data_IF_151536656215
#
_entry.id   IF_151536656215
#
_cell.length_a   1.000
_cell.length_b   1.000
_cell.length_c   1.000
_cell.angle_alpha   90.00
_cell.angle_beta   90.00
_cell.angle_gamma   90.00
#
_symmetry.space_group_name_H-M   'P 1'
#
loop_
_entity.id
_entity.type
_entity.pdbx_description
1 polymer ?
#
# COMPACT_ATOMS: atom_id res chain seq x y z
N UNK A 1 -13.75 -24.50 -0.10
CA UNK A 1 -13.48 -23.70 -1.27
C UNK A 1 -14.41 -23.48 -1.89
N UNK A 2 -14.81 -22.36 -2.22
CA UNK A 2 -15.74 -21.42 -2.80
C UNK A 2 -15.37 -21.81 -4.31
N UNK A 3 -16.51 -21.75 -5.58
CA UNK A 3 -16.18 -21.52 -6.75
C UNK A 3 -15.28 -20.69 -7.44
N UNK A 4 -14.80 -20.61 -8.13
CA UNK A 4 -14.27 -19.87 -9.27
C UNK A 4 -14.16 -20.10 -10.60
N UNK A 5 -14.93 -19.17 -11.37
CA UNK A 5 -15.63 -19.57 -12.64
C UNK A 5 -14.25 -19.79 -13.60
N UNK A 6 -13.43 -19.02 -13.52
CA UNK A 6 -12.53 -18.57 -14.41
C UNK A 6 -10.96 -18.27 -13.95
N UNK A 7 -10.19 -18.61 -14.37
CA UNK A 7 -8.83 -18.16 -14.08
C UNK A 7 -8.23 -16.66 -13.80
N UNK A 8 -9.03 -15.95 -15.03
CA UNK A 8 -9.41 -14.59 -14.78
C UNK A 8 -9.64 -13.59 -13.43
N UNK A 9 -10.21 -14.56 -12.68
CA UNK A 9 -11.68 -14.28 -11.63
C UNK A 9 -10.29 -14.96 -10.65
N UNK A 10 -9.59 -15.94 -10.41
CA UNK A 10 -8.70 -16.51 -9.23
C UNK A 10 -7.38 -16.15 -9.54
N UNK A 11 -7.02 -14.88 -10.19
CA UNK A 11 -5.79 -14.38 -10.05
C UNK A 11 -6.07 -12.96 -9.89
N UNK A 12 -7.01 -12.21 -10.08
CA UNK A 12 -7.65 -10.71 -10.08
C UNK A 12 -7.41 -10.36 -8.55
N UNK A 13 -7.40 -10.84 -7.36
CA UNK A 13 -6.96 -10.64 -6.20
C UNK A 13 -5.30 -9.85 -6.15
N UNK A 14 -4.55 -11.12 -7.16
CA UNK A 14 -3.14 -10.69 -6.85
C UNK A 14 -2.91 -9.67 -7.28
N UNK A 15 -3.32 -9.28 -8.52
CA UNK A 15 -3.31 -8.01 -9.09
C UNK A 15 -3.75 -6.59 -8.95
N UNK A 16 -5.11 -7.12 -8.25
CA UNK A 16 -5.76 -5.54 -7.97
C UNK A 16 -4.89 -4.82 -6.87
N UNK A 17 -3.90 -6.18 -6.07
CA UNK A 17 -3.96 -5.75 -4.85
C UNK A 17 -2.24 -5.41 -5.48
N UNK A 18 -1.31 -5.85 -6.47
CA UNK A 18 -0.11 -5.49 -6.81
C UNK A 18 -0.36 -4.05 -7.72
N UNK A 19 -1.41 -3.59 -8.06
CA UNK A 19 -1.92 -2.43 -8.87
C UNK A 19 -2.29 -1.40 -7.75
N UNK A 20 -2.63 -1.56 -6.73
CA UNK A 20 -2.85 -0.34 -5.85
C UNK A 20 -1.89 -0.08 -5.07
N UNK A 21 -0.57 -0.58 -4.88
CA UNK A 21 0.50 -1.10 -4.53
C UNK A 21 1.49 -0.25 -5.57
N UNK A 22 1.55 -0.36 -6.28
CA UNK A 22 2.49 0.20 -7.82
C UNK A 22 1.79 1.60 -8.43
N UNK A 23 0.44 1.74 -7.62
CA UNK A 23 0.08 3.26 -8.26
C UNK A 23 0.39 4.27 -7.20
N UNK A 24 0.20 3.83 -5.88
CA UNK A 24 0.92 4.33 -4.97
C UNK A 24 2.50 4.77 -5.10
N UNK A 25 2.88 3.47 -5.48
CA UNK A 25 4.38 3.91 -5.98
C UNK A 25 4.75 4.55 -6.60
N UNK A 26 4.16 5.52 -7.69
CA UNK A 26 4.13 5.19 -8.92
C UNK A 26 3.93 7.08 -8.20
N UNK A 27 3.18 7.26 -7.86
CA UNK A 27 2.13 8.84 -7.23
C UNK A 27 3.30 9.24 -6.09
N UNK A 28 3.71 8.66 -5.35
CA UNK A 28 5.08 9.05 -4.61
C UNK A 28 6.39 10.02 -5.43
N UNK A 29 6.42 8.93 -6.27
CA UNK A 29 7.25 9.36 -7.52
C UNK A 29 7.31 10.54 -8.29
N UNK A 30 5.94 11.07 -8.13
CA UNK A 30 5.22 11.75 -9.52
C UNK A 30 5.36 13.50 -8.20
N UNK A 31 4.44 13.17 -7.46
CA UNK A 31 4.40 14.06 -6.60
C UNK A 31 5.31 14.69 -5.06
N UNK A 32 6.24 15.63 -5.05
CA UNK A 32 6.87 15.96 -4.19
C UNK A 32 6.25 15.84 -2.82
N UNK A 33 6.73 14.90 -1.88
CA UNK A 33 5.73 14.19 -0.33
C UNK A 33 6.10 15.46 0.80
N UNK A 34 7.30 16.43 -0.12
CA UNK A 34 7.87 17.21 1.64
C UNK A 34 6.50 18.45 1.19
N UNK A 35 6.20 19.72 1.99
CA UNK A 35 5.67 21.05 2.05
C UNK A 35 7.11 21.48 2.44
N UNK A 36 6.82 22.98 1.84
CA UNK A 36 7.78 23.91 2.16
C UNK A 36 7.69 24.83 2.96
N UNK A 37 8.74 24.89 4.40
CA UNK A 37 8.03 24.96 5.20
C UNK A 37 8.27 26.80 5.70
N UNK A 38 8.50 27.58 4.61
CA UNK A 38 8.14 28.89 4.53
C UNK A 38 7.26 29.21 4.19
N UNK A 39 5.84 28.00 3.41
CA UNK A 39 4.53 28.76 2.57
C UNK A 39 3.83 28.42 4.00
N UNK A 40 3.64 27.62 5.23
CA UNK A 40 3.42 27.44 6.55
C UNK A 40 3.81 27.58 8.13
N UNK A 41 4.47 28.87 8.24
CA UNK A 41 5.81 28.85 8.70
C UNK A 41 5.52 28.64 10.54
N UNK A 42 4.25 28.38 11.24
CA UNK A 42 3.64 27.96 12.34
C UNK A 42 2.99 26.25 12.63
N UNK A 43 3.21 25.90 11.69
CA UNK A 43 2.75 24.54 11.69
C UNK A 43 3.40 23.83 11.95
N UNK A 44 2.88 22.38 12.94
CA UNK A 44 3.63 21.66 13.38
C UNK A 44 3.75 20.23 12.57
N UNK A 45 4.62 19.42 13.32
CA UNK A 45 4.94 19.03 12.14
C UNK A 45 4.08 17.73 11.82
N UNK A 46 3.13 17.07 12.15
CA UNK A 46 2.01 15.92 12.32
C UNK A 46 0.97 17.04 11.17
N UNK A 47 0.85 18.44 11.35
CA UNK A 47 0.04 18.52 10.45
C UNK A 47 0.90 19.07 9.07
N UNK A 48 2.00 19.16 8.93
CA UNK A 48 2.95 19.13 7.79
C UNK A 48 2.84 17.66 7.08
N UNK A 49 2.61 16.22 7.87
CA UNK A 49 3.05 15.36 7.86
C UNK A 49 0.89 14.76 6.96
N UNK A 50 0.23 15.08 7.59
CA UNK A 50 -1.26 14.63 7.77
C UNK A 50 -2.03 15.71 6.50
N UNK A 51 -1.46 17.09 6.28
CA UNK A 51 -2.08 18.06 5.66
C UNK A 51 -1.28 17.74 3.58
N UNK A 52 -0.48 16.59 3.87
CA UNK A 52 -0.14 16.16 2.59
C UNK A 52 -0.10 15.23 2.28
N UNK A 53 -0.21 14.49 3.27
CA UNK A 53 -0.72 12.91 3.29
C UNK A 53 -2.25 12.84 2.76
N UNK A 54 -3.40 13.68 3.24
CA UNK A 54 -4.48 13.54 2.66
C UNK A 54 -4.88 13.61 1.18
N UNK A 55 -3.78 14.42 0.44
CA UNK A 55 -3.63 14.81 -1.33
C UNK A 55 -3.45 13.25 -1.57
N UNK A 56 -2.59 12.38 -1.01
CA UNK A 56 -1.70 11.31 -1.46
C UNK A 56 -3.20 10.27 -0.85
N UNK A 57 -3.53 10.11 0.04
CA UNK A 57 -4.83 9.53 0.63
C UNK A 57 -5.91 9.74 -0.67
N UNK A 58 -6.67 10.17 -0.92
CA UNK A 58 -7.76 10.86 -1.92
C UNK A 58 -7.23 10.61 -3.47
N UNK A 59 -5.85 10.93 -3.79
CA UNK A 59 -5.77 10.12 -5.41
C UNK A 59 -5.36 8.68 -5.13
N UNK A 60 -4.98 7.72 -4.09
CA UNK A 60 -4.93 6.33 -4.00
C UNK A 60 -5.96 6.01 -3.77
N UNK A 61 -7.06 6.45 -3.18
CA UNK A 61 -9.16 5.85 -2.99
C UNK A 61 -8.96 5.87 -4.33
N UNK A 62 -8.97 7.82 -5.13
CA UNK A 62 -9.58 7.02 -6.85
C UNK A 62 -8.89 6.27 -7.46
N UNK A 63 -7.96 5.89 -7.18
CA UNK A 63 -7.17 4.69 -8.36
C UNK A 63 -7.33 3.50 -7.83
N UNK A 64 -7.50 3.14 -6.31
CA UNK A 64 -7.97 1.67 -6.15
C UNK A 64 -9.71 1.69 -6.43
N UNK A 65 -10.37 3.07 -6.20
CA UNK A 65 -11.90 2.19 -7.03
C UNK A 65 -12.29 2.33 -8.47
N UNK A 66 -11.04 3.19 -9.34
CA UNK A 66 -11.05 2.71 -10.54
C UNK A 66 -10.53 1.01 -11.05
N UNK A 67 -9.71 1.11 -10.05
CA UNK A 67 -9.04 -0.52 -10.51
C UNK A 67 -9.88 -1.78 -10.02
N UNK A 68 -10.94 -0.87 -9.20
CA UNK A 68 -11.96 -2.33 -8.65
C UNK A 68 -13.31 -1.98 -9.81
N UNK A 69 -13.61 -0.96 -10.14
CA UNK A 69 -14.62 -0.86 -11.40
C UNK A 69 -14.19 -1.46 -12.54
N UNK A 70 -12.87 -1.06 -13.08
CA UNK A 70 -12.42 -1.89 -13.85
C UNK A 70 -12.42 -3.68 -13.83
N UNK A 71 -12.08 -4.04 -12.91
CA UNK A 71 -12.36 -5.25 -12.59
C UNK A 71 -13.44 -5.85 -12.83
N UNK A 72 -14.81 -5.40 -12.03
CA UNK A 72 -16.02 -5.36 -12.14
C UNK A 72 -16.66 -5.61 -13.74
N UNK A 73 -16.38 -4.33 -14.24
CA UNK A 73 -17.18 -3.44 -14.95
C UNK A 73 -16.73 -4.21 -16.40
N UNK A 74 -15.45 -3.69 -16.47
CA UNK A 74 -14.51 -4.25 -17.78
C UNK A 74 -14.01 -5.38 -17.94
N UNK A 75 -13.22 -5.95 -16.94
CA UNK A 75 -12.96 -7.26 -17.19
C UNK A 75 -14.06 -8.39 -16.90
N UNK A 76 -15.04 -8.47 -16.39
CA UNK A 76 -16.32 -9.01 -15.98
C UNK A 76 -15.49 -9.88 -14.70
N UNK A 77 -14.96 -9.48 -13.97
CA UNK A 77 -14.50 -10.68 -12.83
C UNK A 77 -15.29 -11.17 -12.12
N UNK A 78 -15.38 -12.23 -11.60
CA UNK A 78 -16.53 -12.92 -10.57
C UNK A 78 -16.58 -12.06 -9.12
N UNK A 79 -17.77 -11.53 -8.67
CA UNK A 79 -17.66 -11.06 -7.35
C UNK A 79 -19.06 -11.03 -6.98
N UNK A 80 -18.86 -12.44 -5.88
CA UNK A 80 -20.27 -12.41 -4.62
C UNK A 80 -20.28 -10.74 -4.27
N UNK A 81 -19.68 -10.84 -3.59
CA UNK A 81 -19.35 -8.99 -2.85
C UNK A 81 -19.03 -7.63 -3.20
N UNK A 82 -19.75 -7.43 -4.58
CA UNK A 82 -19.07 -5.90 -5.25
C UNK A 82 -18.79 -4.93 -3.98
N UNK A 83 -19.89 -4.26 -3.20
CA UNK A 83 -19.70 -3.78 -2.37
C UNK A 83 -18.52 -3.77 -1.03
N UNK A 84 -18.60 -5.17 -0.80
CA UNK A 84 -17.11 -5.50 -0.04
C UNK A 84 -15.71 -5.67 -0.56
N UNK A 85 -15.49 -5.72 -1.78
CA UNK A 85 -14.86 -5.64 -2.92
C UNK A 85 -14.17 -4.22 -2.42
N UNK A 86 -14.94 -3.24 -3.05
CA UNK A 86 -14.80 -1.45 -2.44
C UNK A 86 -14.41 -1.57 -1.62
N UNK A 87 -14.97 -1.75 -0.59
CA UNK A 87 -14.28 -1.74 0.78
C UNK A 87 -12.98 -2.27 1.06
N UNK A 88 -12.86 -3.42 0.87
CA UNK A 88 -11.26 -3.98 1.07
C UNK A 88 -10.54 -3.59 -0.02
N UNK A 89 -10.81 -2.72 -1.05
CA UNK A 89 -10.03 -1.75 -1.66
C UNK A 89 -9.27 -0.51 -1.35
N UNK A 90 -10.38 -0.44 -0.28
CA UNK A 90 -10.43 1.48 0.26
C UNK A 90 -9.56 0.88 1.43
N UNK A 91 -9.53 -0.02 2.08
CA UNK A 91 -8.29 -0.29 3.13
C UNK A 91 -7.29 -0.61 3.03
N UNK A 92 -7.37 -1.53 2.03
CA UNK A 92 -6.06 -2.21 1.42
C UNK A 92 -5.14 -0.72 0.87
N UNK A 93 -5.93 0.47 0.09
CA UNK A 93 -5.60 1.96 -0.50
C UNK A 93 -4.63 2.55 0.45
N UNK A 94 -5.43 2.38 1.83
CA UNK A 94 -5.48 3.59 2.51
C UNK A 94 -4.15 2.82 3.76
N UNK A 95 -4.12 1.56 3.67
CA UNK A 95 -3.08 0.89 4.25
C UNK A 95 -1.76 0.78 3.34
N UNK A 96 -1.57 0.96 2.04
CA UNK A 96 -0.85 0.39 1.50
C UNK A 96 -0.28 2.43 1.20
N UNK A 97 -0.89 3.18 0.70
CA UNK A 97 -0.83 4.65 0.79
C UNK A 97 -0.54 5.27 2.05
N UNK A 98 -0.53 4.77 3.65
CA UNK A 98 0.19 5.52 4.55
C UNK A 98 1.47 5.00 4.78
N UNK A 99 1.69 4.09 4.50
CA UNK A 99 3.00 3.20 4.60
C UNK A 99 3.96 3.52 3.69
N UNK A 100 3.70 3.50 2.58
CA UNK A 100 4.57 4.10 1.08
C UNK A 100 5.07 5.34 1.20
N UNK A 101 3.93 6.66 1.49
CA UNK A 101 4.19 7.68 2.11
C UNK A 101 5.20 7.95 2.85
N UNK A 102 4.83 7.44 4.16
CA UNK A 102 5.45 7.28 5.36
C UNK A 102 7.00 6.67 5.40
N UNK A 103 7.03 5.81 4.96
CA UNK A 103 8.99 5.26 4.05
C UNK A 103 9.30 6.38 3.08
N UNK A 104 8.44 7.11 2.23
CA UNK A 104 8.79 8.32 1.33
C UNK A 104 9.48 9.43 1.86
N UNK A 105 8.34 10.33 2.86
CA UNK A 105 8.44 11.26 3.50
C UNK A 105 9.83 10.97 4.72
N UNK A 106 9.98 9.52 5.03
CA UNK A 106 11.17 9.80 6.28
C UNK A 106 12.59 9.44 5.59
N UNK A 107 12.45 8.68 4.17
CA UNK A 107 13.59 8.40 4.02
C UNK A 107 13.85 8.73 2.27
N UNK A 108 13.03 9.74 1.80
CA UNK A 108 13.31 10.45 0.23
C UNK A 108 13.19 9.23 -0.62
N UNK A 109 14.36 9.22 -1.66
CA UNK A 109 14.46 8.08 -2.46
C UNK A 109 14.95 7.09 -2.55
N UNK A 110 15.38 7.18 -1.47
CA UNK A 110 15.72 5.42 -0.37
C UNK A 110 14.31 5.00 -0.06
N UNK A 111 13.12 5.98 0.54
CA UNK A 111 11.89 5.09 1.37
C UNK A 111 11.31 4.48 -0.03
N UNK A 112 11.49 5.13 -1.49
CA UNK A 112 10.72 5.06 -2.67
C UNK A 112 10.97 3.58 -3.07
N UNK A 113 12.56 3.58 -3.09
CA UNK A 113 13.61 1.85 -3.65
C UNK A 113 13.13 1.15 -2.23
N UNK A 114 12.82 1.14 -1.18
CA UNK A 114 12.34 0.46 -0.64
C UNK A 114 11.04 -0.40 -0.64
N UNK A 115 10.41 0.99 -0.57
CA UNK A 115 8.67 0.38 -1.25
C UNK A 115 8.36 -0.74 -2.58
N UNK A 116 9.39 -0.15 -3.35
CA UNK A 116 9.70 -1.22 -4.70
C UNK A 116 10.23 -2.82 -3.84
N UNK A 117 11.17 -2.57 -3.12
CA UNK A 117 11.95 -3.81 -2.80
C UNK A 117 10.80 -4.87 -2.29
N UNK A 118 10.37 -3.91 -1.09
CA UNK A 118 9.41 -4.70 -0.36
C UNK A 118 8.01 -5.35 -1.08
N UNK A 119 8.00 -4.42 -2.14
CA UNK A 119 6.53 -5.04 -2.97
C UNK A 119 7.45 -6.32 -3.75
N UNK A 120 8.88 -6.39 -4.35
CA UNK A 120 8.81 -7.72 -4.50
C UNK A 120 9.26 -8.88 -3.94
N UNK A 121 9.83 -8.80 -2.68
CA UNK A 121 9.73 -9.50 -1.95
C UNK A 121 7.63 -10.33 -1.33
N UNK A 122 6.73 -9.74 -1.56
CA UNK A 122 5.79 -9.85 -1.55
C UNK A 122 5.32 -10.59 -2.57
N UNK A 123 5.68 -10.14 -3.80
CA UNK A 123 4.61 -11.27 -4.91
C UNK A 123 5.35 -12.45 -4.92
N UNK A 124 6.55 -12.52 -4.25
CA UNK A 124 7.01 -13.94 -4.39
C UNK A 124 6.30 -15.30 -2.93
N UNK A 125 5.98 -14.14 -2.03
CA UNK A 125 5.58 -15.08 -0.57
C UNK A 125 4.04 -14.46 -0.57
N UNK A 126 3.32 -14.06 -1.25
CA UNK A 126 1.92 -13.41 -1.49
C UNK A 126 0.94 -15.06 -1.23
N UNK A 127 0.94 -15.89 -2.42
CA UNK A 127 0.56 -16.57 -2.19
C UNK A 127 -0.46 -16.39 -3.36
N UNK A 128 -0.33 -15.12 -4.46
CA UNK A 128 -1.34 -14.81 -5.49
C UNK A 128 -1.37 -15.99 -6.66
N UNK A 129 -0.66 -16.48 -7.22
CA UNK A 129 -0.28 -17.56 -8.11
C UNK A 129 -0.67 -19.16 -8.06
N UNK A 130 0.34 -18.89 -6.78
CA UNK A 130 0.18 -20.40 -6.24
C UNK A 130 -0.09 -20.68 -5.01
N UNK A 131 -1.02 -21.81 -4.16
CA UNK A 131 -1.39 -21.98 -3.00
C UNK A 131 0.23 -21.49 -1.62
N UNK A 132 -0.09 -20.99 -0.98
CA UNK A 132 0.92 -20.20 0.49
C UNK A 132 1.74 -21.95 0.74
N UNK A 133 1.18 -22.74 0.39
CA UNK A 133 1.66 -24.14 1.05
C UNK A 133 3.08 -24.89 0.15
N UNK A 134 2.34 -24.68 -1.22
CA UNK A 134 3.19 -25.11 -2.07
C UNK A 134 4.81 -24.17 -2.38
N UNK A 135 4.73 -23.32 -1.28
CA UNK A 135 6.10 -22.23 -1.26
C UNK A 135 6.92 -22.16 -0.50
N UNK A 136 8.77 -22.60 -0.54
CA UNK A 136 9.51 -22.98 0.32
C UNK A 136 9.09 -22.37 1.42
N UNK A 137 9.92 -23.10 2.75
CA UNK A 137 9.43 -22.61 3.89
C UNK A 137 9.69 -20.73 4.76
N UNK A 138 10.88 -20.42 4.11
CA UNK A 138 11.54 -18.82 3.57
C UNK A 138 10.04 -18.26 3.55
N UNK A 139 9.53 -18.48 2.37
CA UNK A 139 8.52 -17.51 2.38
C UNK A 139 7.31 -17.93 2.75
N UNK A 140 7.11 -19.04 3.28
CA UNK A 140 5.75 -19.39 4.61
C UNK A 140 5.87 -18.48 5.36
N UNK A 141 7.07 -18.83 6.05
CA UNK A 141 7.27 -17.75 7.53
C UNK A 141 7.40 -16.47 7.67
N UNK A 142 8.14 -15.27 6.28
CA UNK A 142 8.34 -14.41 6.08
C UNK A 142 6.82 -13.81 5.86
N UNK A 143 5.51 -14.54 5.27
CA UNK A 143 4.91 -13.64 4.13
C UNK A 143 3.79 -12.61 5.35
N UNK A 144 3.74 -13.06 6.56
CA UNK A 144 2.56 -12.84 7.43
C UNK A 144 3.18 -11.58 8.07
N UNK A 145 4.67 -10.99 7.74
CA UNK A 145 5.08 -9.70 7.95
C UNK A 145 4.78 -8.88 7.11
N UNK A 146 4.15 -9.11 6.10
CA UNK A 146 4.04 -7.81 4.83
C UNK A 146 2.10 -7.60 4.87
N UNK A 147 1.77 -6.50 4.01
CA UNK A 147 0.25 -6.32 4.28
C UNK A 147 -0.19 -7.27 2.72
N UNK A 148 0.01 -7.67 2.13
CA UNK A 148 0.03 -8.03 0.92
C UNK A 148 -1.43 -9.83 0.79
N UNK A 149 -0.92 -10.69 2.05
CA UNK A 149 -1.34 -11.71 2.05
C UNK A 149 -2.65 -11.16 2.52
N UNK A 150 -2.76 -10.32 3.59
CA UNK A 150 -4.27 -10.58 4.41
C UNK A 150 -4.86 -9.27 3.06
N UNK A 151 -4.18 -8.75 2.15
CA UNK A 151 -5.62 -7.67 1.09
C UNK A 151 -5.96 -9.23 -0.02
N UNK A 152 -4.90 -9.68 0.13
CA UNK A 152 -5.43 -11.05 -0.99
C UNK A 152 -6.81 -11.50 -0.70
N UNK A 153 -6.28 -12.10 0.42
CA UNK A 153 -7.24 -13.04 1.02
C UNK A 153 -8.38 -12.69 1.26
N UNK A 154 -8.39 -10.93 1.54
CA UNK A 154 -9.79 -10.37 1.74
C UNK A 154 -10.95 -9.91 0.22
N UNK A 155 -10.35 -10.01 -0.20
CA UNK A 155 -10.52 -9.75 -1.85
C UNK A 155 -10.77 -10.85 -2.52
N UNK A 156 -10.20 -11.99 -2.06
CA UNK A 156 -10.36 -13.71 -2.49
C UNK A 156 -12.04 -13.85 -1.81
N UNK A 157 -12.42 -13.64 -0.26
CA UNK A 157 -13.42 -13.63 0.16
C UNK A 157 -14.28 -12.93 -0.66
N UNK A 158 -14.31 -11.44 -1.08
CA UNK A 158 -15.24 -10.69 -1.94
C UNK A 158 -15.73 -11.41 -3.31
N UNK A 159 -14.78 -12.13 -3.78
CA UNK A 159 -14.72 -12.71 -5.25
C UNK A 159 -15.41 -14.11 -5.25
N UNK A 160 -15.10 -15.26 -4.37
CA UNK A 160 -15.63 -16.41 -4.44
C UNK A 160 -16.68 -16.56 -3.50
N UNK A 161 -16.81 -15.58 -2.35
CA UNK A 161 -17.59 -15.86 -1.47
C UNK A 161 -16.81 -15.82 0.08
N UNK A 162 -17.78 -15.44 1.00
CA UNK A 162 -17.24 -15.22 3.04
C UNK A 162 -17.72 -16.66 3.30
N UNK A 163 -16.99 -16.39 4.25
CA UNK A 163 -16.51 -17.62 5.41
C UNK A 163 -17.07 -16.33 6.42
N UNK A 164 -17.64 -17.20 7.92
CA UNK A 164 -17.31 -16.65 9.33
C UNK A 164 -17.12 -15.32 9.09
N UNK A 165 -15.51 -14.43 10.07
CA UNK A 165 -15.12 -13.23 10.16
C UNK A 165 -13.89 -13.08 9.26
N UNK A 166 -13.64 -14.27 8.17
CA UNK A 166 -12.25 -13.89 7.75
C UNK A 166 -11.76 -12.97 7.08
N UNK A 167 -12.76 -11.98 6.29
CA UNK A 167 -12.94 -10.34 5.70
C UNK A 167 -12.78 -9.87 6.98
N UNK A 168 -13.36 -9.81 7.44
CA UNK A 168 -12.76 -8.42 8.69
C UNK A 168 -12.17 -9.08 9.45
N UNK A 169 -11.28 -10.06 9.68
CA UNK A 169 -9.53 -10.50 10.28
C UNK A 169 -9.12 -10.06 9.59
N UNK A 170 -8.53 -9.79 7.97
CA UNK A 170 -7.78 -9.48 7.04
C UNK A 170 -7.67 -8.05 6.98
N UNK A 171 -9.15 -7.83 7.26
CA UNK A 171 -9.34 -5.67 7.34
C UNK A 171 -8.17 -5.54 8.08
N UNK A 172 -8.35 -5.86 9.24
CA UNK A 172 -7.93 -5.63 10.94
C UNK A 172 -6.79 -5.85 10.18
N UNK A 173 -5.52 -7.16 10.41
CA UNK A 173 -5.08 -6.87 10.16
C UNK A 173 -4.03 -6.30 9.39
N UNK A 174 -4.48 -5.65 8.26
CA UNK A 174 -4.29 -4.53 7.02
C UNK A 174 -4.02 -3.58 8.03
N UNK A 175 -4.79 -2.83 8.87
CA UNK A 175 -5.27 -1.89 9.61
C UNK A 175 -4.25 -1.87 10.90
N UNK A 176 -3.70 -2.97 11.56
CA UNK A 176 -2.10 -3.35 11.82
C UNK A 176 -0.92 -2.36 11.32
N UNK A 177 -1.08 -2.72 10.07
CA UNK A 177 0.34 -2.14 8.86
C UNK A 177 -0.36 -0.74 8.75
N UNK A 178 -1.26 -0.19 8.58
CA UNK A 178 -1.32 1.38 8.30
C UNK A 178 -1.15 2.13 9.49
N UNK A 179 -1.31 1.20 10.72
CA UNK A 179 -0.81 2.10 12.62
C UNK A 179 1.11 1.68 12.24
N UNK A 180 1.36 0.93 11.61
CA UNK A 180 3.24 0.73 11.45
C UNK A 180 3.64 1.39 10.95
N UNK A 181 2.60 1.96 9.92
CA UNK A 181 3.12 3.17 8.99
C UNK A 181 2.80 4.50 9.42
N UNK A 182 1.83 4.39 10.14
CA UNK A 182 1.63 6.12 11.18
C UNK A 182 2.81 6.09 11.83
N UNK A 183 3.50 4.86 12.66
CA UNK A 183 4.49 4.82 13.84
C UNK A 183 5.94 5.61 12.96
N UNK A 184 6.26 5.01 11.86
CA UNK A 184 6.92 5.19 11.04
C UNK A 184 7.37 6.73 10.41
N UNK A 185 5.81 7.45 9.91
CA UNK A 185 5.65 8.65 9.41
C UNK A 185 5.73 9.65 10.50
N UNK A 186 5.30 9.22 12.00
CA UNK A 186 5.24 10.18 12.43
C UNK A 186 6.81 9.99 14.04
N UNK A 187 7.00 9.13 14.67
CA UNK A 187 8.13 8.73 15.22
C UNK A 187 9.29 8.56 14.66
N UNK A 188 9.14 7.50 14.05
CA UNK A 188 10.63 7.10 13.10
C UNK A 188 11.32 8.27 12.43
N UNK A 189 10.28 8.87 11.56
CA UNK A 189 10.74 10.03 10.58
C UNK A 189 11.75 11.06 11.47
N UNK A 190 11.68 11.55 12.81
CA UNK A 190 12.11 12.71 13.82
C UNK A 190 13.45 12.60 13.83
N UNK A 191 14.35 11.22 13.82
CA UNK A 191 15.65 11.48 13.75
C UNK A 191 16.31 12.14 11.89
N UNK A 192 15.57 11.70 11.57
CA UNK A 192 16.23 11.33 9.79
C UNK A 192 15.76 12.58 9.63
N UNK A 193 14.60 13.71 10.00
CA UNK A 193 14.56 15.21 9.38
C UNK A 193 16.04 15.80 9.40
N UNK A 194 16.52 15.68 10.27
CA UNK A 194 17.88 16.84 10.58
C UNK A 194 18.91 16.13 8.97
N UNK A 195 18.76 14.28 8.90
CA UNK A 195 20.09 13.88 8.56
C UNK A 195 19.56 14.08 6.70
N UNK A 196 18.50 14.38 6.32
CA UNK A 196 17.77 14.46 5.30
C UNK A 196 18.40 15.87 4.84
N UNK A 197 18.18 16.73 5.69
CA UNK A 197 18.56 18.42 5.56
C UNK A 197 19.66 18.72 5.54
N UNK A 198 20.67 17.68 5.50
CA UNK A 198 22.00 17.87 6.10
C UNK A 198 22.74 17.58 4.67
N UNK A 199 21.94 16.35 4.00
CA UNK A 199 22.14 15.73 2.56
C UNK A 199 21.85 16.73 1.38
N UNK A 200 20.43 16.81 1.56
CA UNK A 200 20.19 17.99 0.87
C UNK A 200 20.85 19.19 0.40
N UNK A 201 21.62 20.32 1.52
CA UNK A 201 22.30 21.01 1.46
C UNK A 201 23.66 20.91 0.92
N UNK A 202 23.82 19.61 0.70
CA UNK A 202 25.29 19.26 0.54
C UNK A 202 25.25 18.85 -0.87
N UNK A 203 24.03 18.58 -1.56
CA UNK A 203 24.28 18.18 -2.77
C UNK A 203 23.69 20.06 -3.33
N UNK A 204 23.52 20.84 -3.24
CA UNK A 204 22.81 22.37 -3.55
C UNK A 204 24.36 22.50 -3.77
N UNK A 205 25.25 22.85 -2.40
CA UNK A 205 26.84 23.03 -2.38
C UNK A 205 27.22 22.09 -3.65
N UNK A 206 26.94 20.95 -3.94
CA UNK A 206 28.22 20.49 -5.48
C UNK A 206 27.36 20.51 -6.96
N UNK A 207 26.54 21.63 -6.77
CA UNK A 207 25.91 21.60 -8.01
C UNK A 207 25.18 20.79 -8.79
N UNK A 208 25.13 19.76 -8.20
CA UNK A 208 24.19 18.35 -8.82
C UNK A 208 22.52 18.57 -8.98
N UNK A 209 22.23 19.26 -8.56
CA UNK A 209 20.92 19.64 -8.50
C UNK A 209 21.03 20.83 -9.82
#
# INVERSE_FOLDING_TARGET
MYEIANYGSGVAPFYTVLAIWVGMTILVSLLKVHVDKKDFPKAKPYQYFFGRYLLFLLLSEIQAMIIVAGDLYIFGVQCKHPGAMFLTAAVTSFTFSILIYALTISFGDIGKALAVVIMVLQIAGSGGTYPIEALPRFFRSVYIFFPFPYAINGMRECIGGMYHQDLTIDLLKLLIFAAAGLFIGLVVRIPFIGLNHFIEKRMEDTKML
#
